data_IF_649091765841
#
_entry.id   IF_649091765841
#
_cell.length_a   1.000
_cell.length_b   1.000
_cell.length_c   1.000
_cell.angle_alpha   90.00
_cell.angle_beta   90.00
_cell.angle_gamma   90.00
#
_symmetry.space_group_name_H-M   'P 1'
#
loop_
_entity.id
_entity.type
_entity.pdbx_description
1 polymer ?
#
# COMPACT_ATOMS: atom_id res chain seq x y z
N UNK A 1 4.29 -37.01 -43.49
CA UNK A 1 4.96 -36.33 -43.65
C UNK A 1 5.00 -35.72 -44.85
N UNK A 2 4.79 -34.22 -44.79
CA UNK A 2 5.00 -32.66 -45.37
C UNK A 2 3.33 -32.59 -46.21
N UNK A 3 2.55 -32.00 -45.44
CA UNK A 3 1.65 -31.18 -45.91
C UNK A 3 2.02 -29.70 -45.75
N UNK A 4 2.30 -29.45 -47.05
CA UNK A 4 1.51 -27.58 -47.03
C UNK A 4 2.25 -27.54 -48.57
N UNK A 5 1.19 -26.97 -49.40
CA UNK A 5 0.77 -26.19 -50.40
C UNK A 5 0.46 -24.96 -50.22
N UNK A 6 1.26 -23.74 -50.80
CA UNK A 6 1.21 -22.81 -51.35
C UNK A 6 0.10 -21.74 -50.71
N UNK A 7 0.06 -21.39 -50.15
CA UNK A 7 -0.20 -19.83 -49.14
C UNK A 7 0.98 -19.01 -48.10
N UNK A 8 1.05 -17.88 -49.07
CA UNK A 8 1.74 -16.77 -48.31
C UNK A 8 2.99 -16.85 -47.36
N UNK A 9 4.20 -16.59 -48.60
CA UNK A 9 4.72 -15.10 -48.74
C UNK A 9 4.95 -14.42 -47.80
N UNK A 10 5.52 -14.39 -46.98
CA UNK A 10 5.78 -13.29 -46.22
C UNK A 10 7.46 -13.76 -45.21
N UNK A 11 8.63 -13.17 -45.42
CA UNK A 11 9.53 -11.84 -45.96
C UNK A 11 10.35 -11.79 -46.31
N UNK A 12 11.08 -11.72 -47.20
CA UNK A 12 12.56 -11.16 -47.56
C UNK A 12 12.34 -8.96 -48.24
N UNK A 13 13.70 -8.57 -47.34
CA UNK A 13 14.53 -8.18 -48.03
C UNK A 13 14.00 -6.44 -48.64
N UNK A 14 14.23 -5.53 -48.26
CA UNK A 14 14.99 -4.28 -48.21
C UNK A 14 14.45 -3.59 -49.11
N UNK A 15 13.97 -2.20 -49.19
CA UNK A 15 14.01 -0.79 -49.47
C UNK A 15 13.33 -0.45 -50.81
N UNK A 16 12.45 0.17 -50.61
CA UNK A 16 11.70 1.76 -51.07
C UNK A 16 10.87 2.53 -51.51
N UNK A 17 10.85 3.51 -50.86
CA UNK A 17 10.20 4.65 -51.58
C UNK A 17 8.88 5.37 -51.64
N UNK A 18 8.77 6.22 -51.33
CA UNK A 18 7.83 7.52 -51.79
C UNK A 18 6.57 6.96 -51.11
N UNK A 19 5.78 8.50 -50.28
CA UNK A 19 5.56 10.04 -50.53
C UNK A 19 5.11 10.42 -49.35
N UNK A 20 5.83 11.15 -48.43
CA UNK A 20 6.23 12.78 -48.73
C UNK A 20 4.95 13.59 -47.60
N UNK A 21 5.78 14.56 -46.92
CA UNK A 21 5.01 15.97 -46.94
C UNK A 21 6.50 16.97 -46.46
N UNK A 22 6.44 18.06 -47.38
CA UNK A 22 7.77 18.80 -47.44
C UNK A 22 7.70 20.39 -46.55
N UNK A 23 7.96 20.63 -45.79
CA UNK A 23 8.86 21.89 -45.68
C UNK A 23 10.34 22.76 -45.14
N UNK A 24 10.46 23.17 -45.84
CA UNK A 24 11.88 23.78 -45.97
C UNK A 24 12.67 23.70 -44.78
N UNK A 25 14.26 23.81 -44.59
CA UNK A 25 15.18 23.88 -43.47
C UNK A 25 15.39 25.23 -43.59
N UNK A 26 16.54 25.68 -42.31
CA UNK A 26 17.50 26.21 -42.63
C UNK A 26 18.74 25.26 -41.25
N UNK A 27 20.31 25.20 -42.33
CA UNK A 27 20.90 25.32 -41.24
C UNK A 27 21.08 25.32 -39.67
N UNK A 28 21.84 24.19 -38.87
CA UNK A 28 23.03 23.51 -38.72
C UNK A 28 24.00 24.82 -38.11
N UNK A 29 23.75 24.55 -36.71
CA UNK A 29 24.99 24.84 -35.51
C UNK A 29 24.88 23.71 -34.06
N UNK A 30 25.96 22.89 -34.28
CA UNK A 30 26.93 22.43 -33.42
C UNK A 30 26.47 21.45 -31.96
N UNK A 31 26.10 20.21 -31.61
CA UNK A 31 26.72 19.24 -30.88
C UNK A 31 27.11 19.91 -29.45
N UNK A 32 26.40 19.91 -28.23
CA UNK A 32 26.56 20.53 -27.26
C UNK A 32 25.64 19.40 -26.36
N UNK A 33 26.56 18.68 -25.44
CA UNK A 33 25.59 17.85 -24.94
C UNK A 33 25.87 17.70 -23.45
N UNK A 34 24.34 17.40 -23.16
CA UNK A 34 23.66 17.60 -21.48
C UNK A 34 22.85 18.54 -21.30
N UNK A 35 21.34 18.96 -21.50
CA UNK A 35 20.96 18.31 -19.79
C UNK A 35 19.84 17.63 -20.01
N UNK A 36 19.43 16.96 -19.82
CA UNK A 36 17.82 15.92 -19.62
C UNK A 36 16.57 16.93 -18.82
N UNK A 37 15.83 18.20 -18.96
CA UNK A 37 15.08 18.53 -18.51
C UNK A 37 14.43 17.35 -17.49
N UNK A 38 15.10 17.63 -16.03
CA UNK A 38 14.30 16.88 -15.05
C UNK A 38 12.68 17.17 -15.18
N UNK A 39 11.88 16.59 -15.67
CA UNK A 39 10.44 16.63 -15.71
C UNK A 39 9.83 15.43 -15.71
N UNK A 40 10.38 14.24 -15.06
CA UNK A 40 8.97 13.67 -14.45
C UNK A 40 9.47 13.17 -13.66
N UNK A 41 8.95 14.14 -12.00
CA UNK A 41 8.50 13.34 -11.29
C UNK A 41 7.68 12.26 -10.30
N UNK A 42 7.75 11.24 -11.18
CA UNK A 42 6.78 9.80 -10.55
C UNK A 42 6.00 10.45 -9.56
N UNK A 43 4.77 11.31 -10.23
CA UNK A 43 3.73 11.55 -8.38
C UNK A 43 3.22 10.34 -8.30
N UNK A 44 3.80 10.09 -7.20
CA UNK A 44 3.25 8.92 -5.95
C UNK A 44 1.81 8.93 -5.87
N UNK A 45 0.84 8.21 -6.72
CA UNK A 45 -0.74 8.28 -6.51
C UNK A 45 -0.62 7.61 -5.33
N UNK A 46 -1.04 8.68 -4.32
CA UNK A 46 -1.37 8.20 -2.79
C UNK A 46 -2.38 7.06 -2.57
N UNK A 47 -1.99 5.92 -1.79
CA UNK A 47 -2.67 5.27 -1.80
C UNK A 47 -4.20 4.77 -1.56
N UNK A 48 -5.22 4.08 -2.19
CA UNK A 48 -6.45 3.95 -1.56
C UNK A 48 -6.51 3.18 -0.18
N UNK A 49 -7.16 3.46 0.65
CA UNK A 49 -7.77 3.26 2.28
C UNK A 49 -8.75 2.49 2.44
N UNK A 50 -8.88 1.26 2.77
CA UNK A 50 -9.98 0.55 3.54
C UNK A 50 -9.73 0.46 4.67
N UNK A 51 -11.28 0.53 5.50
CA UNK A 51 -11.31 0.44 6.85
C UNK A 51 -11.86 -0.79 7.07
N UNK A 52 -11.78 -1.67 8.43
CA UNK A 52 -12.22 -3.29 8.03
C UNK A 52 -12.40 -2.90 9.57
N UNK A 53 -13.47 -2.68 10.47
CA UNK A 53 -14.21 -2.50 11.53
C UNK A 53 -15.22 -3.83 12.07
N UNK A 54 -15.24 -3.84 13.32
CA UNK A 54 -15.77 -4.76 13.87
C UNK A 54 -15.58 -5.73 15.22
N UNK A 55 -16.22 -6.12 16.21
CA UNK A 55 -16.05 -6.71 17.09
C UNK A 55 -14.78 -8.20 16.92
N UNK A 56 -14.20 -8.71 18.05
CA UNK A 56 -12.79 -9.48 18.05
C UNK A 56 -14.21 -10.81 17.51
N UNK A 57 -13.62 -11.60 16.94
CA UNK A 57 -14.01 -12.96 15.64
C UNK A 57 -14.93 -12.33 15.17
N UNK A 58 -15.31 -11.25 14.88
CA UNK A 58 -16.16 -11.11 13.60
C UNK A 58 -16.14 -11.67 12.19
N UNK A 59 -14.69 -12.04 12.19
CA UNK A 59 -14.66 -12.30 10.54
C UNK A 59 -13.74 -11.42 10.33
N UNK A 60 -13.77 -9.75 10.33
CA UNK A 60 -12.59 -8.86 9.46
C UNK A 60 -11.65 -9.48 8.97
N UNK A 61 -10.61 -10.54 9.37
CA UNK A 61 -9.25 -10.78 9.10
C UNK A 61 -9.35 -11.74 7.86
N UNK A 62 -10.67 -12.48 7.54
CA UNK A 62 -11.24 -13.69 6.83
C UNK A 62 -11.63 -12.46 5.41
N UNK A 63 -12.16 -11.02 5.92
CA UNK A 63 -12.87 -10.44 4.94
C UNK A 63 -11.61 -9.54 4.16
N UNK A 64 -10.31 -9.19 5.03
CA UNK A 64 -9.38 -8.72 4.42
C UNK A 64 -8.76 -9.29 3.92
N UNK A 65 -8.39 -10.55 3.89
CA UNK A 65 -7.96 -11.94 3.16
C UNK A 65 -8.21 -11.94 1.64
N UNK A 66 -9.93 -12.10 1.64
CA UNK A 66 -10.66 -12.42 0.29
C UNK A 66 -10.58 -10.74 -0.41
N UNK A 67 -10.33 -9.35 0.41
CA UNK A 67 -10.36 -8.25 -0.43
C UNK A 67 -8.65 -8.54 -1.02
N UNK A 68 -7.34 -8.55 -0.39
CA UNK A 68 -6.35 -9.36 -0.93
C UNK A 68 -6.06 -10.04 -2.05
N UNK A 69 -7.13 -11.08 -2.02
CA UNK A 69 -6.95 -11.83 -2.96
C UNK A 69 -8.03 -11.54 -4.58
N UNK A 70 -8.67 -10.75 -4.22
CA UNK A 70 -9.48 -9.74 -5.42
C UNK A 70 -8.58 -8.84 -6.28
N UNK A 71 -7.82 -8.40 -5.01
CA UNK A 71 -6.91 -7.15 -5.17
C UNK A 71 -5.49 -7.26 -6.89
N UNK A 72 -5.32 -8.71 -6.89
CA UNK A 72 -4.28 -9.42 -7.71
C UNK A 72 -3.06 -8.35 -7.91
N UNK A 73 -2.80 -7.65 -8.63
CA UNK A 73 -1.43 -7.11 -9.70
C UNK A 73 -1.37 -5.94 -8.43
N UNK A 74 -1.97 -5.34 -7.13
CA UNK A 74 -1.56 -4.08 -6.21
C UNK A 74 -1.08 -4.51 -4.93
N UNK A 75 -0.32 -3.84 -4.99
CA UNK A 75 0.82 -4.14 -3.59
C UNK A 75 -0.11 -3.90 -2.59
N UNK A 76 -0.79 -4.35 -2.12
CA UNK A 76 -1.93 -4.23 -0.29
C UNK A 76 -0.98 -4.39 0.77
N UNK A 77 -1.14 -3.90 1.61
CA UNK A 77 -0.49 -3.66 3.36
C UNK A 77 -1.88 -3.64 4.01
N UNK A 78 -1.43 -5.18 4.91
CA UNK A 78 -2.67 -5.25 5.96
C UNK A 78 -1.87 -4.32 6.89
N UNK A 79 -2.60 -3.41 7.68
CA UNK A 79 -2.38 -2.77 9.35
C UNK A 79 -3.62 -3.15 10.15
N UNK A 80 -2.52 -3.87 11.14
CA UNK A 80 -3.70 -4.27 12.65
C UNK A 80 -3.46 -3.38 13.86
N UNK A 81 -5.07 -2.62 13.90
CA UNK A 81 -4.60 -1.99 15.25
C UNK A 81 -4.39 -2.69 16.68
N UNK A 82 -4.52 -4.27 16.61
CA UNK A 82 -3.61 -4.83 17.42
C UNK A 82 -2.16 -4.80 17.59
N UNK A 83 -1.67 -4.42 16.63
CA UNK A 83 -0.22 -4.53 16.55
C UNK A 83 0.23 -3.13 17.59
N UNK A 84 -0.77 -1.89 17.98
CA UNK A 84 -0.42 -0.89 18.50
C UNK A 84 -1.25 -0.57 19.75
N UNK A 85 -1.50 -1.89 20.66
CA UNK A 85 -2.02 -1.92 22.01
C UNK A 85 -0.44 -1.07 22.65
N UNK A 86 -0.97 -0.70 23.90
CA UNK A 86 -0.22 -0.24 24.75
C UNK A 86 1.04 -1.33 25.98
N UNK A 87 1.89 -0.94 26.36
CA UNK A 87 2.65 -2.18 26.70
C UNK A 87 1.79 -1.77 28.61
N UNK A 88 1.24 -2.76 29.06
CA UNK A 88 1.49 -2.94 30.57
C UNK A 88 2.01 -2.42 31.06
N UNK A 89 2.22 -1.49 32.50
CA UNK A 89 2.87 -1.21 33.22
C UNK A 89 2.87 -2.45 34.10
N UNK A 90 3.64 -2.52 35.81
CA UNK A 90 3.59 -3.70 36.06
C UNK A 90 2.31 -3.83 37.19
N UNK A 91 2.12 -2.59 37.45
CA UNK A 91 0.51 -2.72 38.30
C UNK A 91 -0.47 -3.56 37.22
N UNK A 92 -0.53 -2.87 36.18
CA UNK A 92 -1.64 -3.40 35.53
C UNK A 92 -1.70 -4.94 34.70
N UNK A 93 -0.26 -5.77 34.72
CA UNK A 93 0.24 -6.94 34.75
C UNK A 93 -0.14 -7.57 35.86
N UNK A 94 -0.40 -6.77 37.37
CA UNK A 94 -0.68 -7.84 38.32
C UNK A 94 -2.32 -7.86 38.12
N UNK A 95 -2.87 -7.13 37.60
CA UNK A 95 -4.54 -7.28 37.54
C UNK A 95 -4.86 -7.09 35.91
N UNK A 96 -4.03 -8.16 35.03
CA UNK A 96 -4.45 -7.99 33.76
C UNK A 96 -5.75 -8.46 33.13
N UNK A 97 -6.78 -9.56 34.28
CA UNK A 97 -7.84 -9.99 33.96
C UNK A 97 -8.71 -8.54 33.88
N UNK A 98 -8.68 -8.00 34.94
CA UNK A 98 -9.78 -6.44 34.99
C UNK A 98 -9.14 -5.39 33.96
N UNK A 99 -8.10 -5.68 33.01
CA UNK A 99 -7.65 -4.58 32.27
C UNK A 99 -8.63 -4.58 30.92
N UNK A 100 -9.65 -3.38 30.42
CA UNK A 100 -10.55 -3.34 29.48
C UNK A 100 -9.59 -3.43 28.26
N UNK A 101 -9.02 -4.31 27.36
CA UNK A 101 -8.72 -4.15 26.11
C UNK A 101 -9.56 -3.68 24.45
N UNK A 102 -10.85 -3.40 24.94
CA UNK A 102 -11.61 -3.10 24.38
C UNK A 102 -11.92 -1.60 24.51
N UNK A 103 -11.15 -0.63 25.78
CA UNK A 103 -11.09 0.37 25.55
C UNK A 103 -10.31 1.23 24.58
N UNK A 104 -10.59 2.53 24.33
CA UNK A 104 -9.67 3.45 23.19
C UNK A 104 -8.35 3.64 24.01
N UNK A 105 -8.32 3.65 25.16
CA UNK A 105 -6.78 4.30 25.63
C UNK A 105 -5.93 2.48 26.00
N UNK A 106 -6.63 2.01 25.39
CA UNK A 106 -5.44 0.63 25.12
C UNK A 106 -4.53 0.63 24.27
N UNK A 107 -5.02 1.44 23.41
CA UNK A 107 -4.12 1.77 22.07
C UNK A 107 -3.35 2.69 22.01
N UNK A 108 -1.91 2.63 21.37
CA UNK A 108 -1.02 3.80 21.03
C UNK A 108 -1.63 4.48 19.67
N UNK A 109 -2.89 5.03 19.48
CA UNK A 109 -3.65 5.74 18.40
C UNK A 109 -2.33 6.60 17.53
N UNK A 110 -2.11 7.45 18.58
CA UNK A 110 -0.94 8.22 17.90
C UNK A 110 0.04 7.73 17.06
N UNK A 111 0.76 6.31 17.73
CA UNK A 111 1.39 5.57 16.87
C UNK A 111 1.04 5.28 15.71
N UNK A 112 -0.42 4.49 15.57
CA UNK A 112 -1.28 4.08 14.57
C UNK A 112 -1.26 5.46 13.61
N UNK A 113 -1.65 6.37 14.05
CA UNK A 113 -2.01 8.18 12.99
C UNK A 113 -0.34 8.00 12.43
N UNK A 114 0.75 8.19 12.81
CA UNK A 114 1.59 8.13 12.35
C UNK A 114 2.23 7.30 11.35
N UNK A 115 1.98 5.91 11.60
CA UNK A 115 1.48 4.64 10.82
C UNK A 115 1.52 5.03 9.20
N UNK A 116 0.27 5.33 9.49
CA UNK A 116 -0.80 5.46 8.38
C UNK A 116 -0.78 6.57 7.90
N UNK A 117 0.06 7.54 8.32
CA UNK A 117 0.39 9.45 7.71
C UNK A 117 1.47 8.69 6.76
N UNK A 118 2.20 7.93 7.14
CA UNK A 118 3.48 7.89 6.37
C UNK A 118 3.46 7.10 5.58
N UNK A 119 2.57 5.70 5.65
CA UNK A 119 2.31 5.07 4.39
C UNK A 119 1.46 5.92 3.11
N UNK A 120 0.44 6.59 3.63
CA UNK A 120 -0.13 7.41 2.79
C UNK A 120 0.75 8.08 1.88
N UNK A 121 2.14 8.92 2.31
CA UNK A 121 2.59 9.69 1.85
C UNK A 121 4.12 8.73 0.72
N UNK A 122 3.68 7.16 1.08
CA UNK A 122 4.17 6.32 0.23
C UNK A 122 5.91 6.26 1.14
N UNK A 123 6.08 6.23 2.45
CA UNK A 123 7.37 5.91 3.32
C UNK A 123 6.58 4.70 3.55
N UNK A 124 8.22 3.83 3.87
CA UNK A 124 8.44 2.63 4.25
C UNK A 124 7.93 2.74 5.88
N UNK A 125 7.25 2.32 6.17
CA UNK A 125 7.21 1.83 7.82
C UNK A 125 7.82 0.86 8.53
N UNK A 126 7.98 1.12 9.64
CA UNK A 126 8.41 -0.34 10.87
C UNK A 126 6.96 -0.43 11.52
N UNK A 127 5.67 -1.47 11.56
CA UNK A 127 4.49 -1.85 12.73
C UNK A 127 5.58 -2.76 13.55
N UNK A 128 4.79 -2.29 15.26
CA UNK A 128 5.27 -2.83 15.72
C UNK A 128 4.52 -4.41 16.18
N UNK A 129 4.97 -5.46 16.28
CA UNK A 129 4.16 -6.49 16.56
C UNK A 129 4.31 -7.07 18.17
N UNK A 130 2.86 -6.49 18.72
CA UNK A 130 1.70 -6.79 20.06
C UNK A 130 2.41 -8.24 20.87
N UNK A 131 2.68 -8.69 21.72
CA UNK A 131 2.83 -10.14 22.21
C UNK A 131 1.69 -10.29 22.89
N UNK A 132 0.29 -10.49 23.44
CA UNK A 132 -0.37 -11.13 23.86
C UNK A 132 -0.33 -11.94 25.08
N UNK A 133 0.99 -12.80 25.26
CA UNK A 133 1.27 -13.41 26.35
C UNK A 133 2.39 -12.16 27.32
N UNK A 134 3.34 -11.84 26.62
CA UNK A 134 4.18 -10.44 27.44
C UNK A 134 3.30 -8.91 27.92
N UNK A 135 2.16 -8.84 26.93
CA UNK A 135 1.72 -7.80 26.88
C UNK A 135 1.99 -6.28 26.65
N UNK A 136 3.36 -6.94 25.60
CA UNK A 136 4.26 -5.70 25.18
C UNK A 136 4.75 -5.60 23.92
N UNK A 137 4.87 -4.77 22.94
CA UNK A 137 5.32 -4.49 21.98
C UNK A 137 6.74 -5.51 22.28
N UNK A 138 6.76 -6.40 20.71
CA UNK A 138 7.98 -6.98 20.78
C UNK A 138 8.67 -5.95 19.75
N UNK A 139 10.29 -5.98 20.32
CA UNK A 139 12.06 -5.07 19.49
C UNK A 139 11.37 -6.06 18.03
N UNK A 140 10.63 -6.73 17.98
CA UNK A 140 10.93 -7.46 16.52
C UNK A 140 9.57 -6.58 15.46
N UNK A 141 10.56 -5.60 14.73
CA UNK A 141 10.03 -4.98 13.51
C UNK A 141 9.29 -5.69 12.38
N UNK A 142 8.18 -5.07 11.60
CA UNK A 142 7.50 -5.83 10.34
C UNK A 142 7.84 -4.51 9.80
N UNK A 143 9.10 -4.38 8.50
CA UNK A 143 9.49 -3.48 7.52
C UNK A 143 8.26 -3.92 6.52
N UNK A 144 7.26 -2.89 6.90
CA UNK A 144 6.10 -2.49 5.62
C UNK A 144 6.77 -1.55 4.67
N UNK A 145 6.40 -1.78 3.26
CA UNK A 145 7.18 -0.78 2.13
C UNK A 145 5.07 -0.17 1.56
N UNK A 146 5.95 0.69 0.75
CA UNK A 146 5.00 1.65 0.39
C UNK A 146 3.95 0.71 -0.82
N UNK A 147 2.96 0.48 -0.75
CA UNK A 147 1.57 0.16 -1.22
C UNK A 147 0.66 1.14 -1.99
N UNK A 148 -0.19 0.31 -3.04
CA UNK A 148 -1.06 0.69 -3.54
C UNK A 148 -2.11 0.80 -2.80
N UNK A 149 -2.61 -0.35 -2.01
CA UNK A 149 -3.62 -0.26 -1.08
C UNK A 149 -3.28 -0.47 0.22
N UNK A 150 -3.70 0.43 1.74
CA UNK A 150 -3.75 -0.11 2.91
C UNK A 150 -5.34 -0.67 3.33
N UNK A 151 -4.79 -1.82 3.62
CA UNK A 151 -6.40 -2.48 4.53
C UNK A 151 -5.69 -1.79 6.20
N UNK A 152 -6.57 -0.97 6.86
CA UNK A 152 -6.37 -1.15 8.36
C UNK A 152 -7.74 -1.70 8.75
N UNK A 153 -7.37 -2.44 9.73
CA UNK A 153 -8.35 -3.83 10.37
C UNK A 153 -8.39 -3.40 12.03
N UNK A 154 -9.48 -3.33 12.45
CA UNK A 154 -9.49 -3.55 14.01
C UNK A 154 -11.01 -3.60 14.74
N UNK A 155 -10.79 -3.68 16.12
CA UNK A 155 -12.19 -3.72 16.69
C UNK A 155 -12.81 -1.98 16.82
N UNK A 156 -11.86 -0.63 16.97
CA UNK A 156 -12.00 0.32 16.98
C UNK A 156 -11.55 1.24 16.26
N UNK A 157 -11.09 0.97 15.09
CA UNK A 157 -10.27 1.83 13.92
C UNK A 157 -10.99 3.18 13.43
N UNK A 158 -12.57 3.28 13.81
CA UNK A 158 -12.85 4.05 13.30
C UNK A 158 -13.54 5.07 14.80
N UNK A 159 -12.92 4.69 16.02
CA UNK A 159 -13.46 5.77 17.32
C UNK A 159 -12.83 6.72 17.41
N UNK A 160 -11.17 7.20 16.89
CA UNK A 160 -11.12 8.00 16.56
C UNK A 160 -11.12 8.99 15.19
N UNK A 161 -11.52 10.45 15.07
CA UNK A 161 -12.08 10.93 14.08
C UNK A 161 -11.20 10.67 12.85
N UNK A 162 -9.41 10.86 13.54
CA UNK A 162 -8.55 11.33 12.66
C UNK A 162 -8.39 10.14 11.94
N UNK A 163 -8.49 9.16 12.30
CA UNK A 163 -8.62 8.09 11.23
C UNK A 163 -9.71 7.65 10.24
N UNK A 164 -10.55 8.41 10.18
CA UNK A 164 -11.21 8.59 9.13
C UNK A 164 -11.55 9.80 8.03
N UNK A 165 -10.74 10.99 8.43
CA UNK A 165 -10.73 12.20 8.19
C UNK A 165 -9.51 11.92 7.35
N UNK A 166 -8.76 10.30 6.87
CA UNK A 166 -7.80 10.64 5.89
C UNK A 166 -8.47 10.10 4.66
N UNK A 167 -8.56 11.04 3.60
CA UNK A 167 -9.01 11.11 2.45
C UNK A 167 -9.34 9.58 1.92
N UNK A 168 -10.64 9.37 1.69
CA UNK A 168 -11.26 8.12 0.81
C UNK A 168 -11.48 7.12 1.52
N UNK A 169 -12.19 7.00 2.16
CA UNK A 169 -12.33 5.27 3.22
C UNK A 169 -13.62 4.45 2.61
N UNK A 170 -13.47 3.64 2.11
CA UNK A 170 -15.12 2.59 1.94
C UNK A 170 -14.58 2.21 3.27
N UNK A 171 -16.15 2.00 4.37
CA UNK A 171 -16.37 1.05 5.59
C UNK A 171 -17.14 -0.10 4.82
N UNK A 172 -16.24 -1.54 5.15
CA UNK A 172 -16.73 -2.50 5.52
C UNK A 172 -17.56 -2.84 7.42
N UNK A 173 -18.42 -2.98 6.46
CA UNK A 173 -19.18 -3.61 8.31
C UNK A 173 -19.32 -4.72 7.91
#
# INVERSE_FOLDING_TARGET
MDTKSAVELMESSAEAHFSGFHMDGFEQRKASIEQPTTSETDMYKQPFVIGVAGGAASGKTTVCDMIIQQLHDQRVVLVNQDSFYNNLTEEELTRVQDYNFDHPDAFDTEQLLRVMDKLKHGEAVDIPKYDFKSYKSDDMLRRVNPSDVIILEGILVFHDPRVSGVDEYEDIC
#
